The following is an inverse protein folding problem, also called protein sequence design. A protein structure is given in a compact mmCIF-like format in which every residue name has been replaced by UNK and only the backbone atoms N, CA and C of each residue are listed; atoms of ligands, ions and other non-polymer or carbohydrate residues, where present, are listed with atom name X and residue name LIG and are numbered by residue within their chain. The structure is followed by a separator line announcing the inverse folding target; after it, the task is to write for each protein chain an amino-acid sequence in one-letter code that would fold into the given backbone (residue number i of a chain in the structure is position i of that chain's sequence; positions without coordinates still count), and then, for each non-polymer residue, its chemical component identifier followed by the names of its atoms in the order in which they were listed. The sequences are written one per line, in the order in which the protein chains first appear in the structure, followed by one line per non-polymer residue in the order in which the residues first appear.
data_IF_274937419316
#
_entry.id   IF_274937419316
#
_cell.length_a   1.000
_cell.length_b   1.000
_cell.length_c   1.000
_cell.angle_alpha   90.00
_cell.angle_beta   90.00
_cell.angle_gamma   90.00
#
_symmetry.space_group_name_H-M   'P 1'
#
loop_
_entity.id
_entity.type
_entity.pdbx_description
1 polymer ?
#
# COMPACT_ATOMS: atom_id res chain seq x y z
N UNK A 1 11.58 -28.09 -20.71
CA UNK A 1 11.13 -26.29 -21.21
C UNK A 1 10.51 -25.85 -19.61
N UNK A 2 11.38 -25.54 -19.22
CA UNK A 2 11.04 -24.25 -17.73
C UNK A 2 11.56 -22.63 -18.47
N UNK A 3 10.38 -21.80 -18.39
CA UNK A 3 10.55 -20.70 -18.32
C UNK A 3 11.08 -20.16 -17.36
N UNK A 4 12.08 -19.44 -17.51
CA UNK A 4 13.28 -18.97 -16.43
C UNK A 4 12.07 -18.14 -15.66
N UNK A 5 12.27 -17.87 -14.67
CA UNK A 5 11.52 -16.91 -13.10
C UNK A 5 11.18 -15.49 -13.83
N UNK A 6 9.42 -15.23 -13.74
CA UNK A 6 9.00 -14.21 -13.95
C UNK A 6 9.63 -13.10 -14.05
N UNK A 7 11.04 -12.83 -13.40
CA UNK A 7 11.83 -11.60 -13.35
C UNK A 7 12.52 -11.22 -14.54
N UNK A 8 12.73 -12.39 -15.26
CA UNK A 8 14.12 -11.59 -16.91
C UNK A 8 13.18 -11.39 -18.20
N UNK A 9 11.67 -10.78 -18.12
CA UNK A 9 11.55 -10.36 -19.29
C UNK A 9 12.05 -9.08 -19.12
N UNK A 10 12.55 -8.04 -20.62
CA UNK A 10 12.45 -6.84 -20.33
C UNK A 10 11.22 -6.05 -20.07
N UNK A 11 9.94 -6.30 -20.46
CA UNK A 11 8.32 -5.87 -19.91
C UNK A 11 7.93 -5.79 -19.27
N UNK A 12 8.40 -6.84 -18.10
CA UNK A 12 8.18 -7.59 -16.52
C UNK A 12 9.32 -6.10 -15.77
N UNK A 13 10.75 -6.28 -16.25
CA UNK A 13 11.83 -5.24 -15.69
C UNK A 13 11.34 -3.75 -15.66
N UNK A 14 10.67 -3.48 -17.32
CA UNK A 14 10.13 -1.93 -16.70
C UNK A 14 9.10 -1.72 -15.97
N UNK A 15 8.03 -2.42 -15.99
CA UNK A 15 6.76 -2.66 -15.05
C UNK A 15 7.47 -2.20 -13.60
N UNK A 16 8.53 -3.18 -13.17
CA UNK A 16 9.25 -2.81 -11.72
C UNK A 16 9.92 -1.61 -11.60
N UNK A 17 10.85 -1.40 -12.76
CA UNK A 17 11.42 -0.02 -12.81
C UNK A 17 9.93 1.34 -12.70
N UNK A 18 9.42 1.27 -13.00
CA UNK A 18 8.07 2.42 -12.91
C UNK A 18 7.32 2.02 -11.64
N UNK A 19 7.64 1.47 -11.30
CA UNK A 19 7.21 0.99 -9.65
C UNK A 19 7.69 1.64 -8.72
N UNK A 20 9.13 1.26 -8.73
CA UNK A 20 10.19 1.82 -8.38
C UNK A 20 10.92 3.13 -8.52
N UNK A 21 10.13 3.94 -9.93
CA UNK A 21 10.22 5.32 -10.07
C UNK A 21 9.10 5.86 -9.27
N UNK A 22 8.10 5.40 -8.94
CA UNK A 22 7.24 6.43 -7.90
C UNK A 22 6.51 5.01 -6.64
N UNK A 23 7.60 5.28 -5.14
CA UNK A 23 7.65 4.69 -4.31
C UNK A 23 6.34 4.50 -3.98
N UNK A 24 5.45 6.26 -3.55
CA UNK A 24 4.66 6.23 -3.05
C UNK A 24 3.19 5.62 -3.87
N UNK A 25 3.43 5.60 -5.35
CA UNK A 25 2.34 5.10 -5.92
C UNK A 25 2.52 3.61 -5.86
N UNK A 26 2.86 2.72 -5.29
CA UNK A 26 3.70 1.52 -5.59
C UNK A 26 2.85 1.19 -4.35
N UNK A 27 3.48 1.68 -3.32
CA UNK A 27 2.50 1.23 -1.88
C UNK A 27 1.14 1.85 -1.79
N UNK A 28 0.78 2.74 -2.17
CA UNK A 28 -0.80 3.17 -2.33
C UNK A 28 -1.54 1.99 -2.95
N UNK A 29 -1.38 1.78 -4.35
CA UNK A 29 -1.82 0.69 -5.11
C UNK A 29 -1.95 -0.67 -4.31
N UNK A 30 -0.89 -0.82 -3.70
CA UNK A 30 -0.99 -2.37 -2.90
C UNK A 30 -1.61 -2.18 -1.40
N UNK A 31 -1.67 -1.27 -0.47
CA UNK A 31 -2.71 -0.81 0.28
C UNK A 31 -4.38 -0.90 -0.32
N UNK A 32 -4.59 -0.23 -1.60
CA UNK A 32 -5.44 -0.01 -2.46
C UNK A 32 -6.41 -1.16 -2.43
N UNK A 33 -5.38 -2.07 -3.10
CA UNK A 33 -6.17 -3.22 -3.85
C UNK A 33 -6.39 -4.26 -2.57
N UNK A 34 -5.40 -4.23 -1.13
CA UNK A 34 -5.70 -5.04 -0.27
C UNK A 34 -6.74 -4.32 1.05
N UNK A 35 -7.11 -3.37 0.62
CA UNK A 35 -8.16 -2.80 1.16
C UNK A 35 -9.28 -3.49 0.72
N UNK A 36 -9.67 -3.34 -0.88
CA UNK A 36 -10.48 -3.86 -1.37
C UNK A 36 -10.66 -4.92 -1.33
N UNK A 37 -9.78 -5.98 -1.09
CA UNK A 37 -9.92 -7.34 -1.24
C UNK A 37 -10.38 -8.13 0.22
N UNK A 38 -9.54 -6.84 1.25
CA UNK A 38 -10.38 -7.44 2.77
C UNK A 38 -11.42 -7.25 2.88
N UNK A 39 -12.22 -6.46 2.50
CA UNK A 39 -13.50 -6.16 2.52
C UNK A 39 -14.68 -6.43 1.18
N UNK A 40 -14.39 -6.95 0.21
CA UNK A 40 -15.01 -7.57 -0.73
C UNK A 40 -15.19 -8.87 -0.73
N UNK A 41 -13.86 -9.73 -0.40
CA UNK A 41 -13.72 -11.04 0.11
C UNK A 41 -14.86 -11.86 0.66
N UNK A 42 -15.93 -11.57 1.50
CA UNK A 42 -16.78 -11.71 2.70
C UNK A 42 -18.43 -12.43 1.35
N UNK A 43 -18.29 -11.51 0.11
CA UNK A 43 -19.19 -11.67 -0.75
C UNK A 43 -18.79 -12.58 -1.78
N UNK A 44 -17.73 -12.59 -2.14
CA UNK A 44 -17.29 -13.59 -3.32
C UNK A 44 -16.90 -14.99 -2.86
N UNK A 45 -16.46 -14.95 -1.34
CA UNK A 45 -15.70 -16.52 -0.96
C UNK A 45 -16.68 -17.01 0.36
N UNK A 46 -17.31 -18.18 -0.05
CA UNK A 46 -17.97 -18.60 1.13
C UNK A 46 -17.37 -19.48 2.22
N UNK A 47 -16.21 -20.36 1.79
CA UNK A 47 -16.10 -21.00 2.76
C UNK A 47 -14.70 -19.72 4.24
N UNK A 48 -14.59 -20.57 4.49
CA UNK A 48 -13.95 -19.66 6.28
C UNK A 48 -12.32 -19.62 5.83
N UNK A 49 -12.05 -21.19 5.91
CA UNK A 49 -10.67 -21.22 5.60
C UNK A 49 -9.81 -20.78 4.86
N UNK A 50 -10.77 -20.31 3.43
CA UNK A 50 -10.31 -19.87 2.15
C UNK A 50 -9.80 -18.52 2.14
N UNK A 51 -10.73 -17.77 3.19
CA UNK A 51 -11.08 -16.51 3.41
C UNK A 51 -9.52 -16.14 4.27
N UNK A 52 -9.17 -16.92 5.71
CA UNK A 52 -8.30 -16.38 6.11
C UNK A 52 -7.25 -16.87 5.11
N UNK A 53 -6.80 -17.67 4.62
CA UNK A 53 -5.18 -18.04 4.21
C UNK A 53 -5.48 -16.75 3.13
N UNK A 54 -5.89 -16.58 2.44
CA UNK A 54 -6.44 -15.22 1.67
C UNK A 54 -6.15 -13.94 2.38
N UNK A 55 -6.73 -13.32 3.40
CA UNK A 55 -6.24 -12.70 4.50
C UNK A 55 -4.91 -12.69 4.76
N UNK A 56 -4.47 -14.22 5.49
CA UNK A 56 -2.97 -13.79 5.38
C UNK A 56 -1.87 -13.74 4.78
N UNK A 57 -2.02 -14.06 3.52
CA UNK A 57 -1.76 -13.62 2.07
C UNK A 57 -1.49 -12.32 1.92
N UNK A 58 -2.74 -11.30 1.91
CA UNK A 58 -2.82 -9.95 1.71
C UNK A 58 -2.01 -9.32 2.90
N UNK A 59 -1.86 -9.38 4.17
CA UNK A 59 -1.66 -9.10 5.36
C UNK A 59 0.48 -9.16 5.18
N UNK A 60 0.92 -10.51 4.35
CA UNK A 60 2.18 -10.57 4.39
C UNK A 60 2.80 -9.54 3.59
N UNK A 61 1.64 -9.71 2.15
CA UNK A 61 2.40 -8.83 1.04
C UNK A 61 2.46 -7.20 1.85
N UNK A 62 1.45 -6.82 2.13
CA UNK A 62 1.54 -5.75 3.12
C UNK A 62 2.81 -5.47 3.82
N UNK A 63 2.65 -6.16 5.19
CA UNK A 63 4.15 -6.01 6.12
C UNK A 63 4.87 -6.18 5.16
N UNK A 64 5.45 -7.22 4.61
CA UNK A 64 6.65 -7.06 4.16
C UNK A 64 7.09 -5.39 3.00
N UNK A 65 5.92 -5.32 2.01
CA UNK A 65 6.17 -3.82 1.68
C UNK A 65 6.25 -3.05 2.80
N UNK A 66 5.57 -2.80 3.97
CA UNK A 66 6.08 -1.79 4.75
C UNK A 66 7.17 -1.83 5.13
N UNK A 67 7.92 -3.17 5.90
CA UNK A 67 8.94 -2.93 6.49
C UNK A 67 10.02 -2.34 6.05
N UNK A 68 9.99 -2.94 4.65
CA UNK A 68 10.99 -2.13 3.96
C UNK A 68 11.01 -0.32 3.89
N UNK A 69 9.65 -0.24 4.07
CA UNK A 69 9.72 1.66 4.41
C UNK A 69 10.13 1.69 6.19
N UNK A 70 9.65 1.10 7.11
CA UNK A 70 10.08 1.23 8.23
C UNK A 70 11.40 1.19 8.73
N UNK A 71 12.23 -0.04 8.19
CA UNK A 71 13.74 0.01 8.05
C UNK A 71 14.01 1.49 7.03
N UNK A 72 13.65 1.84 6.53
CA UNK A 72 14.36 2.63 5.97
C UNK A 72 14.28 4.83 6.68
N UNK A 73 13.16 4.68 6.85
CA UNK A 73 12.65 5.27 8.18
C UNK A 73 13.38 5.02 9.14
N UNK A 74 13.38 3.96 9.94
CA UNK A 74 14.35 4.01 11.19
C UNK A 74 15.74 4.00 10.92
N UNK A 75 16.49 4.31 10.17
CA UNK A 75 17.68 4.96 9.59
C UNK A 75 17.68 6.72 9.73
N UNK A 76 16.58 7.27 9.06
CA UNK A 76 16.86 8.66 9.32
C UNK A 76 15.97 9.25 10.62
N UNK A 77 15.34 8.42 11.33
CA UNK A 77 15.17 8.84 12.66
C UNK A 77 15.83 8.63 13.99
N UNK A 78 16.82 7.23 13.33
CA UNK A 78 18.22 7.44 14.30
C UNK A 78 19.32 8.52 14.48
N UNK A 79 19.37 8.70 12.97
CA UNK A 79 20.33 9.88 12.44
C UNK A 79 19.64 11.55 13.25
N UNK A 80 18.63 11.51 13.25
CA UNK A 80 17.33 12.96 13.70
C UNK A 80 17.39 12.90 15.16
N UNK A 81 17.26 11.14 15.78
CA UNK A 81 17.39 11.46 17.48
C UNK A 81 18.83 11.83 17.79
N UNK A 82 19.66 11.23 17.18
CA UNK A 82 21.28 11.44 17.81
C UNK A 82 21.92 13.01 17.75
N UNK A 83 21.12 13.61 16.37
CA UNK A 83 21.35 14.70 16.27
C UNK A 83 20.23 16.45 17.88
N UNK A 84 19.42 15.47 17.70
CA UNK A 84 18.48 16.36 18.68
C UNK A 84 19.05 15.95 20.17
N UNK A 85 19.68 14.64 20.42
CA UNK A 85 20.48 14.08 21.79
C UNK A 85 21.18 15.30 22.10
N UNK A 86 22.57 15.10 20.62
CA UNK A 86 23.64 16.33 20.86
C UNK A 86 23.39 17.50 20.97
N UNK A 87 22.01 18.02 20.76
CA UNK A 87 21.39 19.73 21.00
C UNK A 87 21.10 19.68 22.24
N UNK A 88 21.18 18.44 23.46
CA UNK A 88 20.24 18.95 24.44
C UNK A 88 18.61 18.56 24.16
N UNK A 89 18.15 18.42 23.09
CA UNK A 89 16.44 18.54 23.28
C UNK A 89 16.21 16.99 23.33
N UNK A 90 15.20 17.24 24.28
CA UNK A 90 14.35 16.07 24.88
C UNK A 90 13.45 15.77 24.10
N UNK A 91 13.67 14.80 23.52
CA UNK A 91 12.43 13.74 22.53
C UNK A 91 11.01 12.66 23.30
N UNK A 92 11.36 12.90 24.58
CA UNK A 92 10.28 12.51 25.52
C UNK A 92 8.65 12.22 25.01
N UNK A 93 8.61 13.81 24.79
CA UNK A 93 7.10 14.43 24.83
C UNK A 93 6.60 14.06 23.60
N UNK A 94 7.91 13.43 22.18
CA UNK A 94 7.76 13.13 20.88
C UNK A 94 7.80 11.42 20.91
N UNK A 95 8.17 10.83 21.88
CA UNK A 95 7.93 9.61 21.47
C UNK A 95 6.76 9.01 21.98
N UNK A 96 6.32 9.83 23.19
CA UNK A 96 4.91 9.52 23.86
C UNK A 96 3.98 10.09 23.24
N UNK A 97 4.06 10.97 21.87
CA UNK A 97 2.81 11.32 21.47
C UNK A 97 2.66 10.34 19.95
N UNK A 98 4.23 9.48 19.68
CA UNK A 98 3.98 9.20 18.73
C UNK A 98 3.68 7.39 18.87
N UNK A 99 3.94 6.81 20.27
CA UNK A 99 3.05 5.77 20.92
C UNK A 99 1.85 6.21 21.04
N UNK A 100 1.11 7.28 21.42
CA UNK A 100 -0.13 7.31 21.52
C UNK A 100 -1.03 7.46 20.50
N UNK A 101 -0.48 7.99 19.45
CA UNK A 101 -0.93 8.02 17.85
C UNK A 101 -1.08 6.66 17.28
N UNK A 102 -0.20 5.87 17.28
CA UNK A 102 -0.08 4.33 16.87
C UNK A 102 -1.48 3.87 17.55
N UNK A 103 -1.49 4.01 19.11
CA UNK A 103 -2.13 3.37 20.06
C UNK A 103 -3.68 3.52 19.36
N UNK A 104 -4.27 4.83 19.14
CA UNK A 104 -5.17 5.58 19.14
C UNK A 104 -5.63 5.32 17.26
N UNK A 105 -4.51 4.98 16.44
CA UNK A 105 -4.83 4.51 15.29
C UNK A 105 -5.69 2.85 15.10
N UNK A 106 -4.70 1.83 16.23
CA UNK A 106 -5.31 0.77 16.18
C UNK A 106 -6.68 0.75 17.46
N UNK A 107 -7.17 1.81 17.94
CA UNK A 107 -8.46 1.46 18.56
C UNK A 107 -9.57 1.91 17.64
N UNK A 108 -9.21 3.24 16.62
CA UNK A 108 -9.91 3.85 15.26
C UNK A 108 -10.11 2.28 14.38
N UNK A 109 -9.02 1.61 13.80
CA UNK A 109 -9.15 0.62 12.66
C UNK A 109 -10.41 -0.23 13.43
N UNK A 110 -10.07 -0.89 15.12
CA UNK A 110 -10.62 -1.98 15.44
C UNK A 110 -11.97 -1.66 15.46
N UNK A 111 -12.37 -0.13 15.71
CA UNK A 111 -14.22 0.17 15.97
C UNK A 111 -14.55 -0.01 14.32
N UNK A 112 -13.84 1.02 13.47
CA UNK A 112 -14.21 1.36 12.37
C UNK A 112 -14.86 0.07 11.68
N UNK A 113 -14.01 -0.87 11.72
CA UNK A 113 -13.98 -2.37 11.28
C UNK A 113 -15.28 -2.95 11.60
N UNK A 114 -15.29 -3.14 12.83
CA UNK A 114 -16.53 -3.28 13.39
C UNK A 114 -17.91 -2.87 13.08
N UNK A 115 -17.84 -1.89 12.85
CA UNK A 115 -18.92 -0.47 12.34
C UNK A 115 -19.15 -1.24 10.96
N UNK A 116 -18.23 -0.98 10.43
CA UNK A 116 -18.60 -1.49 9.04
C UNK A 116 -18.97 -3.02 8.35
N UNK A 117 -18.51 -4.21 9.34
CA UNK A 117 -18.90 -5.15 9.33
C UNK A 117 -20.39 -5.24 9.41
N UNK A 118 -21.07 -4.49 10.32
CA UNK A 118 -22.00 -4.71 11.16
C UNK A 118 -22.99 -4.17 9.91
N UNK A 119 -22.94 -2.61 9.72
CA UNK A 119 -23.68 -2.40 8.68
C UNK A 119 -23.96 -3.01 6.99
N UNK A 120 -22.92 -3.84 6.85
CA UNK A 120 -22.90 -4.81 5.62
C UNK A 120 -23.86 -5.89 5.77
N UNK A 121 -23.55 -6.52 7.29
CA UNK A 121 -24.52 -7.33 7.30
C UNK A 121 -25.76 -7.44 7.61
N UNK A 122 -26.03 -5.60 8.50
CA UNK A 122 -27.37 -5.08 8.42
C UNK A 122 -27.84 -5.33 6.59
N UNK A 123 -27.18 -4.45 5.81
CA UNK A 123 -27.50 -4.29 4.29
C UNK A 123 -28.22 -5.79 3.51
N UNK A 124 -27.01 -7.10 3.91
CA UNK A 124 -27.13 -8.04 3.63
C UNK A 124 -28.61 -8.97 3.82
N UNK A 125 -29.11 -8.53 5.00
CA UNK A 125 -30.27 -8.89 5.62
C UNK A 125 -31.40 -8.25 4.88
N UNK A 126 -31.48 -6.99 4.46
CA UNK A 126 -32.44 -6.48 3.63
C UNK A 126 -31.97 -7.21 2.38
N UNK A 127 -31.58 -8.21 1.90
CA UNK A 127 -31.51 -8.34 0.84
C UNK A 127 -30.96 -7.70 -0.53
N UNK A 128 -29.80 -6.78 0.11
CA UNK A 128 -28.94 -6.35 -0.59
C UNK A 128 -27.77 -7.43 -1.24
N UNK A 129 -27.83 -6.78 -2.58
CA UNK A 129 -26.44 -7.77 -3.43
C UNK A 129 -25.18 -7.23 -2.81
N UNK A 130 -23.76 -7.88 -2.84
CA UNK A 130 -22.45 -7.37 -2.92
C UNK A 130 -22.75 -6.27 -1.75
N UNK A 131 -23.17 -6.09 -1.12
CA UNK A 131 -23.31 -5.13 0.30
C UNK A 131 -22.25 -4.85 0.93
N UNK A 132 -20.77 -5.70 0.98
CA UNK A 132 -19.67 -5.46 1.32
C UNK A 132 -18.93 -4.98 0.17
N UNK A 133 -18.83 -5.79 -0.89
CA UNK A 133 -18.20 -5.32 -1.91
C UNK A 133 -18.50 -3.34 -2.10
N UNK A 134 -20.02 -3.52 -2.33
CA UNK A 134 -20.18 -1.79 -2.48
C UNK A 134 -19.64 -0.84 -1.51
N UNK A 135 -19.08 -1.07 -0.20
CA UNK A 135 -18.55 -0.83 0.76
C UNK A 135 -16.69 -0.51 0.51
N UNK A 136 -16.62 -1.53 0.13
CA UNK A 136 -14.97 -1.92 -0.87
C UNK A 136 -14.44 -1.09 -1.52
N UNK A 137 -15.13 -0.51 -2.57
CA UNK A 137 -14.70 0.27 -3.37
C UNK A 137 -14.92 2.26 -3.07
N UNK A 138 -15.58 2.81 -2.15
CA UNK A 138 -15.06 4.16 -1.30
C UNK A 138 -13.98 4.00 -0.48
N UNK A 139 -14.06 2.96 0.29
CA UNK A 139 -12.91 2.02 0.99
C UNK A 139 -11.45 2.12 0.53
N UNK A 140 -11.08 2.04 -0.83
CA UNK A 140 -10.39 1.37 -1.69
C UNK A 140 -9.50 2.74 -2.31
N UNK A 141 -10.62 3.49 -2.35
CA UNK A 141 -10.04 5.07 -3.38
C UNK A 141 -9.76 5.85 -2.11
N UNK A 142 -10.33 5.71 -0.77
CA UNK A 142 -9.58 6.31 0.11
C UNK A 142 -8.16 6.12 0.36
N UNK A 143 -7.97 4.74 0.59
CA UNK A 143 -6.67 3.94 0.90
C UNK A 143 -5.46 4.62 -0.48
N UNK A 144 -6.03 5.32 -1.84
CA UNK A 144 -4.85 6.33 -2.58
C UNK A 144 -4.86 7.29 -2.30
N UNK A 145 -5.68 8.02 -0.97
CA UNK A 145 -5.56 9.46 -0.78
C UNK A 145 -3.99 9.86 -0.23
N UNK A 146 -3.26 9.07 0.37
CA UNK A 146 -2.29 9.56 0.89
C UNK A 146 -0.90 9.66 -0.30
N UNK A 147 -1.17 8.76 -1.50
CA UNK A 147 -0.57 9.07 -2.84
C UNK A 147 -0.75 9.97 -3.65
N UNK A 148 -1.65 10.72 -2.99
CA UNK A 148 -2.64 12.02 -4.16
C UNK A 148 -2.14 13.29 -3.60
N UNK A 149 -2.68 13.26 -1.71
CA UNK A 149 -1.96 13.71 -1.41
C UNK A 149 -0.39 14.20 -0.81
N UNK A 150 0.52 13.41 -1.30
CA UNK A 150 2.32 13.66 -1.84
C UNK A 150 2.30 14.18 -3.02
N UNK A 151 1.66 14.06 -4.07
CA UNK A 151 1.72 14.85 -4.94
C UNK A 151 0.75 16.02 -5.12
N UNK A 152 0.19 16.61 -4.56
CA UNK A 152 -0.57 17.98 -4.01
C UNK A 152 0.71 18.58 -3.46
N UNK A 153 1.04 17.76 -2.30
CA UNK A 153 2.50 18.47 -1.61
C UNK A 153 3.37 18.45 -2.64
N UNK A 154 3.64 17.93 -2.91
CA UNK A 154 5.09 18.05 -3.90
C UNK A 154 4.94 19.17 -4.95
N UNK A 155 3.95 19.24 -5.18
CA UNK A 155 3.32 19.76 -6.61
C UNK A 155 3.77 21.42 -6.75
N UNK A 156 4.99 21.70 -5.78
CA UNK A 156 5.93 23.27 -5.35
C UNK A 156 6.91 23.29 -6.13
N UNK A 157 7.52 21.81 -6.84
CA UNK A 157 9.37 21.42 -6.66
C UNK A 157 9.53 20.74 -7.83
N UNK A 158 9.17 20.59 -9.21
CA UNK A 158 9.68 19.81 -9.74
C UNK A 158 9.83 20.79 -11.22
N UNK A 159 10.76 21.68 -11.46
CA UNK A 159 12.13 21.93 -12.11
C UNK A 159 13.49 21.52 -12.01
N UNK A 160 13.67 20.21 -12.47
CA UNK A 160 14.85 20.38 -13.45
C UNK A 160 14.17 18.51 -14.02
N UNK A 161 14.54 18.44 -15.13
CA UNK A 161 14.49 17.89 -16.05
C UNK A 161 15.70 18.18 -16.47
N UNK A 162 17.09 17.22 -16.13
CA UNK A 162 17.93 16.59 -17.25
C UNK A 162 17.79 15.79 -18.04
N UNK A 163 17.70 16.15 -19.04
CA UNK A 163 17.35 15.21 -20.48
C UNK A 163 19.01 14.43 -20.21
N UNK A 164 18.48 13.24 -19.81
CA UNK A 164 19.68 12.14 -20.29
C UNK A 164 19.12 11.46 -21.47
N UNK A 165 19.22 11.68 -22.62
CA UNK A 165 19.09 10.56 -24.11
C UNK A 165 18.58 9.46 -23.75
N UNK A 166 17.72 7.98 -24.01
CA UNK A 166 17.45 6.78 -23.54
C UNK A 166 16.49 6.48 -24.89
N UNK A 167 15.84 6.68 -26.25
CA UNK A 167 14.77 6.34 -26.66
C UNK A 167 14.78 5.17 -26.47
N UNK A 168 13.86 4.17 -26.59
CA UNK A 168 13.23 3.15 -27.29
C UNK A 168 12.03 3.26 -27.40
N UNK A 169 11.77 4.16 -28.67
CA UNK A 169 10.70 4.00 -29.82
C UNK A 169 10.68 2.39 -30.61
N UNK A 170 10.23 1.39 -29.79
CA UNK A 170 10.39 0.58 -30.78
C UNK A 170 9.36 -0.99 -30.19
N UNK A 171 8.48 -1.19 -31.37
CA UNK A 171 7.57 -2.65 -31.37
C UNK A 171 8.43 -3.48 -30.48
N UNK A 172 7.95 -3.88 -29.39
CA UNK A 172 8.07 -4.97 -28.28
C UNK A 172 7.59 -6.47 -29.44
N UNK A 173 8.46 -6.89 -29.87
CA UNK A 173 7.97 -8.06 -30.51
C UNK A 173 8.54 -9.15 -29.74
N UNK A 174 7.14 -9.83 -28.83
CA UNK A 174 7.96 -11.03 -28.35
C UNK A 174 7.55 -12.62 -29.34
N UNK A 175 8.61 -12.62 -29.77
CA UNK A 175 8.50 -14.06 -30.53
C UNK A 175 9.21 -14.65 -29.81
N UNK A 176 8.26 -15.75 -29.14
CA UNK A 176 8.94 -17.16 -28.24
C UNK A 176 9.25 -17.75 -30.07
N UNK A 177 10.41 -18.22 -29.96
CA UNK A 177 10.92 -18.95 -30.63
C UNK A 177 10.32 -20.25 -31.01
N UNK A 178 10.05 -20.90 -31.82
CA UNK A 178 10.00 -22.63 -32.51
C UNK A 178 10.18 -23.38 -31.71
#
# INVERSE_FOLDING_TARGET
MTCPVLGSCPCAQRYVELLDRYPQLSSAVINGVGVFSWYAMPDAIRSRAVRTLLKTGILSVMVHHGAREVCKVSEDVKEAVAEARENGISLTPYIGAGAAAVALSGVVAVLGERFLFRRGERRRVEGRALAHTRQALPLAALALTPALLSRYLDGGEYAYIQDGEGGCGGNCDCSCGK
#
